data_IF_176311719885
#
_entry.id   IF_176311719885
#
_cell.length_a   1.000
_cell.length_b   1.000
_cell.length_c   1.000
_cell.angle_alpha   90.00
_cell.angle_beta   90.00
_cell.angle_gamma   90.00
#
_symmetry.space_group_name_H-M   'P 1'
#
loop_
_entity.id
_entity.type
_entity.pdbx_description
1 polymer ?
#
# COMPACT_ATOMS: atom_id res chain seq x y z
N UNK A 1 -15.38 -9.76 -49.96
CA UNK A 1 -15.23 -8.14 -50.18
C UNK A 1 -17.14 -8.00 -48.86
N UNK A 2 -16.07 -7.68 -47.36
CA UNK A 2 -17.24 -7.72 -46.63
C UNK A 2 -17.23 -6.26 -46.65
N UNK A 3 -18.40 -5.34 -46.99
CA UNK A 3 -18.23 -4.33 -46.93
C UNK A 3 -19.17 -3.67 -45.38
N UNK A 4 -18.07 -3.62 -44.45
CA UNK A 4 -19.01 -2.75 -43.42
C UNK A 4 -19.34 -1.97 -43.90
N UNK A 5 -20.70 -0.91 -43.44
CA UNK A 5 -21.54 -0.08 -43.08
C UNK A 5 -21.06 0.72 -42.78
N UNK A 6 -20.45 2.02 -42.25
CA UNK A 6 -19.88 2.89 -41.62
C UNK A 6 -21.29 3.23 -40.66
N UNK A 7 -21.18 3.55 -39.03
CA UNK A 7 -22.11 3.47 -38.38
C UNK A 7 -22.58 4.97 -38.03
N UNK A 8 -23.30 5.50 -38.12
CA UNK A 8 -23.98 6.76 -37.36
C UNK A 8 -23.22 7.10 -36.17
N UNK A 9 -22.35 7.77 -35.96
CA UNK A 9 -21.42 8.41 -34.61
C UNK A 9 -22.14 9.28 -33.97
N UNK A 10 -23.32 9.36 -32.94
CA UNK A 10 -23.95 9.98 -32.29
C UNK A 10 -23.13 10.48 -30.83
N UNK A 11 -22.18 11.70 -30.70
CA UNK A 11 -21.65 11.81 -30.03
C UNK A 11 -23.14 12.31 -28.29
N UNK A 12 -22.44 12.00 -27.32
CA UNK A 12 -22.79 12.39 -26.16
C UNK A 12 -22.29 13.44 -25.06
N UNK A 13 -22.52 14.36 -24.99
CA UNK A 13 -21.87 15.35 -24.14
C UNK A 13 -21.82 14.79 -22.53
N UNK A 14 -20.53 15.21 -22.12
CA UNK A 14 -20.23 15.20 -20.37
C UNK A 14 -21.36 16.33 -19.91
N UNK A 15 -22.32 15.93 -19.02
CA UNK A 15 -23.29 17.03 -18.29
C UNK A 15 -22.12 18.24 -17.78
N UNK A 16 -22.43 19.22 -17.46
CA UNK A 16 -21.95 20.46 -16.67
C UNK A 16 -22.29 20.13 -15.98
N UNK A 17 -21.71 21.36 -14.29
CA UNK A 17 -22.22 21.00 -13.23
C UNK A 17 -23.44 21.56 -12.98
N UNK A 18 -24.18 22.75 -13.71
CA UNK A 18 -25.01 22.59 -13.24
C UNK A 18 -26.77 21.65 -14.10
N UNK A 19 -25.96 21.32 -15.21
CA UNK A 19 -27.09 20.19 -15.41
C UNK A 19 -26.93 18.75 -14.45
N UNK A 20 -25.66 18.67 -13.82
CA UNK A 20 -26.13 17.52 -12.88
C UNK A 20 -26.71 17.89 -11.28
N UNK A 21 -26.42 19.00 -10.91
CA UNK A 21 -27.17 19.54 -10.36
C UNK A 21 -29.10 19.65 -9.92
N UNK A 22 -28.81 20.08 -12.11
CA UNK A 22 -30.50 19.83 -11.90
C UNK A 22 -31.07 18.63 -11.78
N UNK A 23 -30.45 17.45 -12.49
CA UNK A 23 -30.40 16.24 -12.71
C UNK A 23 -30.85 15.79 -11.59
N UNK A 24 -30.10 15.75 -10.04
CA UNK A 24 -29.82 15.48 -8.65
C UNK A 24 -30.85 16.07 -7.94
N UNK A 25 -31.44 17.23 -8.39
CA UNK A 25 -32.63 17.88 -7.46
C UNK A 25 -34.01 17.02 -8.30
N UNK A 26 -34.04 16.35 -9.35
CA UNK A 26 -35.32 15.56 -9.83
C UNK A 26 -36.01 14.21 -8.58
N UNK A 27 -36.90 14.66 -8.26
CA UNK A 27 -37.93 13.56 -7.89
C UNK A 27 -36.92 13.96 -6.26
N UNK A 28 -36.37 14.75 -5.57
CA UNK A 28 -36.09 15.03 -4.39
C UNK A 28 -37.37 15.53 -3.30
N UNK A 29 -37.52 14.92 -2.27
CA UNK A 29 -38.71 15.46 -1.43
C UNK A 29 -38.76 16.58 -0.85
N UNK A 30 -37.58 17.60 -0.79
CA UNK A 30 -37.09 18.57 -0.43
C UNK A 30 -36.02 19.43 -1.41
N UNK A 31 -36.57 20.09 -2.03
CA UNK A 31 -35.84 20.89 -3.26
C UNK A 31 -35.09 22.20 -2.56
N UNK A 32 -35.69 22.66 -1.88
CA UNK A 32 -35.03 23.58 -1.12
C UNK A 32 -33.94 23.37 -0.05
N UNK A 33 -34.22 22.39 0.87
CA UNK A 33 -32.85 21.76 1.64
C UNK A 33 -31.96 21.08 0.87
N UNK A 34 -32.31 20.09 -0.41
CA UNK A 34 -31.09 19.98 -0.62
C UNK A 34 -30.29 20.70 -1.91
N UNK A 35 -30.86 21.48 -2.37
CA UNK A 35 -30.58 22.58 -3.22
C UNK A 35 -29.65 23.44 -2.08
N UNK A 36 -29.40 23.59 -0.90
CA UNK A 36 -28.85 24.62 0.03
C UNK A 36 -27.63 23.63 0.24
N UNK A 37 -27.77 21.86 0.45
CA UNK A 37 -26.50 21.30 0.61
C UNK A 37 -25.87 20.53 -0.80
N UNK A 38 -25.99 20.58 -1.74
CA UNK A 38 -25.35 20.73 -3.16
C UNK A 38 -24.68 22.15 -3.68
N UNK A 39 -25.32 23.09 -3.27
CA UNK A 39 -24.21 24.22 -2.87
C UNK A 39 -22.99 24.44 -1.96
N UNK A 40 -23.26 23.51 -1.52
CA UNK A 40 -21.74 23.21 -0.59
C UNK A 40 -21.21 22.17 -0.90
N UNK A 41 -21.61 21.02 -1.54
CA UNK A 41 -20.79 20.22 -1.56
C UNK A 41 -20.69 19.11 -3.16
N UNK A 42 -21.45 20.11 -3.92
CA UNK A 42 -21.54 19.73 -5.26
C UNK A 42 -20.27 19.46 -6.33
N UNK A 43 -19.52 20.85 -6.13
CA UNK A 43 -18.55 21.71 -6.73
C UNK A 43 -17.38 21.12 -6.12
N UNK A 44 -17.18 20.79 -4.85
CA UNK A 44 -15.88 20.13 -4.18
C UNK A 44 -16.12 18.37 -5.48
N UNK A 45 -17.11 17.56 -4.88
CA UNK A 45 -17.32 16.45 -5.76
C UNK A 45 -16.91 16.15 -6.99
N UNK A 46 -17.74 17.16 -7.78
CA UNK A 46 -17.67 17.27 -8.78
C UNK A 46 -16.21 17.30 -10.05
N UNK A 47 -14.83 17.96 -8.86
CA UNK A 47 -13.75 18.37 -9.76
C UNK A 47 -13.21 16.74 -9.36
N UNK A 48 -13.76 15.94 -8.79
CA UNK A 48 -13.06 14.76 -8.01
C UNK A 48 -13.72 13.74 -9.21
N UNK A 49 -14.97 13.55 -9.35
CA UNK A 49 -15.75 12.73 -10.94
C UNK A 49 -16.98 13.66 -11.13
N UNK A 50 -17.28 13.50 -12.32
CA UNK A 50 -17.78 13.54 -13.00
C UNK A 50 -19.62 12.54 -13.50
N UNK A 51 -19.11 11.19 -12.84
CA UNK A 51 -19.98 10.51 -13.01
C UNK A 51 -21.60 10.41 -12.17
N UNK A 52 -22.42 10.98 -12.89
CA UNK A 52 -23.78 10.53 -12.20
C UNK A 52 -24.35 9.61 -10.94
N UNK A 53 -23.65 8.42 -11.10
CA UNK A 53 -24.26 7.26 -10.12
C UNK A 53 -22.87 7.59 -9.25
N UNK A 54 -21.37 7.41 -9.43
CA UNK A 54 -20.63 7.70 -7.91
C UNK A 54 -20.90 9.29 -7.36
N UNK A 55 -21.44 10.11 -7.72
CA UNK A 55 -22.10 11.31 -7.29
C UNK A 55 -23.34 11.06 -6.19
N UNK A 56 -24.42 10.88 -7.32
CA UNK A 56 -25.65 9.92 -6.65
C UNK A 56 -25.27 9.21 -4.99
N UNK A 57 -24.33 8.06 -5.18
CA UNK A 57 -23.86 7.10 -4.28
C UNK A 57 -22.84 8.43 -3.07
N UNK A 58 -22.33 8.93 -3.08
CA UNK A 58 -21.34 10.16 -2.37
C UNK A 58 -22.18 10.64 -1.91
N UNK A 59 -23.35 11.55 -2.06
CA UNK A 59 -24.27 12.31 -2.02
C UNK A 59 -25.03 12.29 -0.86
N UNK A 60 -25.54 10.78 -1.15
CA UNK A 60 -27.00 10.31 0.05
C UNK A 60 -26.16 9.99 1.36
N UNK A 61 -25.69 9.51 1.98
CA UNK A 61 -24.51 9.49 2.96
C UNK A 61 -24.50 10.97 3.45
N UNK A 62 -23.76 11.57 2.62
CA UNK A 62 -23.55 13.21 3.49
C UNK A 62 -25.06 13.73 3.77
N UNK A 63 -25.70 13.77 2.52
CA UNK A 63 -27.40 14.40 2.64
C UNK A 63 -27.70 14.33 4.22
N UNK A 64 -27.62 12.78 4.28
CA UNK A 64 -28.15 12.26 5.46
C UNK A 64 -27.55 12.96 6.44
N UNK A 65 -26.41 13.10 7.11
CA UNK A 65 -25.65 14.18 8.21
C UNK A 65 -25.85 15.37 7.75
N UNK A 66 -26.34 15.99 6.97
CA UNK A 66 -26.32 17.23 6.33
C UNK A 66 -27.54 17.83 6.97
N UNK A 67 -28.90 17.02 7.20
CA UNK A 67 -30.44 17.28 8.00
C UNK A 67 -30.50 16.94 9.00
N UNK A 68 -29.62 15.92 9.59
CA UNK A 68 -29.70 15.49 11.39
C UNK A 68 -29.71 16.52 12.00
N UNK A 69 -29.24 17.41 11.88
CA UNK A 69 -29.75 18.79 13.18
C UNK A 69 -30.81 19.15 12.94
N UNK A 70 -31.26 19.06 11.85
CA UNK A 70 -32.97 19.72 11.78
C UNK A 70 -33.76 18.66 11.66
N UNK A 71 -33.49 17.12 11.64
CA UNK A 71 -34.89 15.96 12.11
C UNK A 71 -35.79 16.23 10.97
N UNK A 72 -35.96 17.22 10.55
CA UNK A 72 -37.60 17.19 9.81
C UNK A 72 -36.92 17.61 8.25
N UNK A 73 -37.51 16.71 7.37
CA UNK A 73 -37.14 16.90 5.84
C UNK A 73 -38.00 17.76 5.21
N UNK A 74 -39.16 18.40 6.04
CA UNK A 74 -39.76 19.43 5.73
C UNK A 74 -39.63 20.86 5.94
N UNK A 75 -38.35 21.14 6.85
CA UNK A 75 -37.93 22.35 6.91
C UNK A 75 -37.40 23.18 5.78
N UNK A 76 -37.85 24.51 5.56
CA UNK A 76 -37.04 24.97 4.80
C UNK A 76 -36.00 26.09 5.41
N UNK A 77 -34.46 25.78 5.01
CA UNK A 77 -33.45 26.35 5.58
C UNK A 77 -33.48 27.99 5.28
N UNK A 78 -33.34 28.81 6.58
CA UNK A 78 -33.15 30.21 6.48
C UNK A 78 -31.43 29.93 6.50
N UNK A 79 -30.83 31.43 6.32
CA UNK A 79 -29.50 31.88 6.66
C UNK A 79 -29.07 31.87 7.41
N UNK A 80 -29.55 31.66 8.68
CA UNK A 80 -28.93 31.48 10.04
C UNK A 80 -28.85 29.96 10.03
N UNK A 81 -29.84 29.14 9.91
CA UNK A 81 -29.54 27.65 9.16
C UNK A 81 -28.61 27.55 8.33
N UNK A 82 -28.72 27.94 7.33
CA UNK A 82 -27.86 27.51 6.29
C UNK A 82 -26.21 27.06 6.80
N UNK A 83 -26.17 28.31 7.47
CA UNK A 83 -24.72 28.44 8.10
C UNK A 83 -24.47 27.21 9.11
N UNK A 84 -25.61 27.30 10.12
CA UNK A 84 -24.55 25.98 10.97
C UNK A 84 -25.28 24.52 10.50
N UNK A 85 -25.65 24.33 9.66
CA UNK A 85 -25.70 22.80 8.66
C UNK A 85 -24.68 22.67 7.84
N UNK A 86 -24.13 24.20 7.88
CA UNK A 86 -22.49 23.87 6.34
C UNK A 86 -21.56 23.80 7.83
N UNK A 87 -21.09 24.03 8.56
CA UNK A 87 -20.55 24.07 9.65
C UNK A 87 -20.20 22.64 10.14
N UNK A 88 -21.59 21.93 10.35
CA UNK A 88 -22.23 20.80 10.83
C UNK A 88 -21.38 19.62 9.65
N UNK A 89 -21.45 20.02 8.44
CA UNK A 89 -21.12 18.95 7.38
C UNK A 89 -19.96 18.81 7.17
N UNK A 90 -19.15 20.23 6.72
CA UNK A 90 -17.80 20.37 6.49
C UNK A 90 -16.73 19.45 6.68
N UNK A 91 -16.53 18.81 8.33
CA UNK A 91 -16.16 17.64 8.49
C UNK A 91 -16.17 16.33 7.90
N UNK A 92 -17.03 16.46 7.47
CA UNK A 92 -17.36 15.02 6.83
C UNK A 92 -17.47 15.03 5.23
N UNK A 93 -17.37 16.15 4.63
CA UNK A 93 -17.15 16.52 3.06
C UNK A 93 -15.79 15.97 2.77
N UNK A 94 -14.86 16.60 3.39
CA UNK A 94 -13.27 16.11 3.02
C UNK A 94 -13.57 14.40 3.14
N UNK A 95 -13.57 13.91 4.48
CA UNK A 95 -13.86 12.24 4.96
C UNK A 95 -14.63 12.06 3.67
N UNK A 96 -15.72 12.13 3.12
CA UNK A 96 -16.38 11.36 2.13
C UNK A 96 -15.35 11.41 0.85
N UNK A 97 -14.66 12.60 0.61
CA UNK A 97 -14.11 12.38 -0.81
C UNK A 97 -13.13 11.48 -0.69
N UNK A 98 -12.14 11.94 0.38
CA UNK A 98 -11.07 10.34 0.50
C UNK A 98 -11.70 8.94 -0.01
N UNK A 99 -12.86 8.58 1.16
CA UNK A 99 -13.52 6.92 1.07
C UNK A 99 -14.17 6.98 -0.38
N UNK A 100 -15.06 7.63 -0.89
CA UNK A 100 -15.87 7.64 -1.71
C UNK A 100 -15.17 6.90 -3.31
N UNK A 101 -14.34 7.62 -3.22
CA UNK A 101 -13.37 7.16 -4.33
C UNK A 101 -12.49 5.67 -4.44
N UNK A 102 -12.30 5.16 -3.19
CA UNK A 102 -11.80 4.30 -2.41
C UNK A 102 -12.41 3.00 -2.77
N UNK A 103 -11.94 2.26 -4.00
CA UNK A 103 -12.74 1.49 -4.56
C UNK A 103 -12.41 0.08 -2.91
N UNK A 104 -13.68 -0.50 -2.11
CA UNK A 104 -13.30 -1.44 -1.58
C UNK A 104 -12.96 -2.68 -1.77
N UNK A 105 -11.59 -2.84 -2.00
CA UNK A 105 -11.27 -4.68 -2.32
C UNK A 105 -12.36 -4.97 -1.58
N UNK A 106 -13.03 -5.67 -2.68
CA UNK A 106 -14.42 -6.93 -2.84
C UNK A 106 -13.76 -8.03 -2.22
N UNK A 107 -13.69 -8.47 -0.62
CA UNK A 107 -13.54 -9.37 -0.38
C UNK A 107 -14.98 -10.59 -0.77
N UNK A 108 -14.19 -11.31 -1.43
CA UNK A 108 -15.01 -12.11 -2.10
C UNK A 108 -15.81 -12.73 -0.44
N UNK A 109 -16.94 -11.99 -0.64
CA UNK A 109 -18.27 -12.59 0.10
C UNK A 109 -18.52 -13.49 -0.42
N UNK A 110 -18.43 -14.61 -0.46
CA UNK A 110 -18.23 -16.05 -1.02
C UNK A 110 -20.04 -16.04 -0.33
N UNK A 111 -21.29 -15.97 -1.35
CA UNK A 111 -22.66 -15.61 -0.99
C UNK A 111 -23.32 -17.81 -0.50
N UNK A 112 -22.41 -18.03 0.45
CA UNK A 112 -22.91 -19.57 0.76
C UNK A 112 -24.22 -18.93 1.49
N UNK A 113 -25.31 -19.17 0.94
CA UNK A 113 -26.70 -18.95 1.72
C UNK A 113 -26.58 -20.04 2.75
N UNK A 114 -26.79 -19.85 3.73
CA UNK A 114 -27.12 -20.79 4.77
C UNK A 114 -27.93 -19.73 5.89
N UNK A 115 -29.59 -20.21 5.45
CA UNK A 115 -30.66 -19.39 6.29
C UNK A 115 -30.53 -19.58 8.13
N UNK A 116 -30.49 -19.09 8.33
CA UNK A 116 -30.57 -18.90 9.85
C UNK A 116 -30.95 -17.76 10.28
N UNK A 117 -31.69 -17.20 11.08
CA UNK A 117 -32.17 -16.14 12.36
C UNK A 117 -31.67 -15.03 12.80
N UNK A 118 -32.12 -13.94 12.17
CA UNK A 118 -32.48 -12.86 12.71
C UNK A 118 -31.56 -12.54 13.95
N UNK A 119 -30.38 -11.29 13.17
CA UNK A 119 -29.96 -10.22 14.32
C UNK A 119 -30.05 -9.35 13.66
N UNK A 120 -30.73 -8.09 13.77
CA UNK A 120 -30.36 -6.81 13.14
C UNK A 120 -29.03 -5.91 13.68
N UNK A 121 -27.73 -6.22 13.36
CA UNK A 121 -26.45 -5.29 13.51
C UNK A 121 -26.88 -4.23 12.33
N UNK A 122 -27.29 -3.14 12.49
CA UNK A 122 -26.94 -1.74 11.98
C UNK A 122 -25.73 -1.69 11.47
N UNK A 123 -25.50 -2.13 10.26
CA UNK A 123 -23.51 -1.97 9.99
C UNK A 123 -23.72 -0.38 10.27
N UNK A 124 -23.95 0.20 11.03
CA UNK A 124 -23.27 1.66 10.44
C UNK A 124 -22.11 1.68 10.08
N UNK A 125 -22.00 1.92 9.13
CA UNK A 125 -20.52 2.58 7.96
C UNK A 125 -20.15 3.61 8.84
N UNK A 126 -19.34 3.74 9.76
CA UNK A 126 -18.86 4.45 10.86
C UNK A 126 -17.53 4.71 9.57
N UNK A 127 -17.61 6.19 8.59
CA UNK A 127 -16.68 6.76 8.29
C UNK A 127 -15.23 6.73 8.97
N UNK A 128 -14.10 6.46 8.35
CA UNK A 128 -13.07 6.53 9.25
C UNK A 128 -12.04 5.65 9.83
N UNK A 129 -12.04 4.24 9.24
CA UNK A 129 -11.32 3.19 9.97
C UNK A 129 -10.20 2.53 8.42
N UNK A 130 -9.60 3.67 8.03
CA UNK A 130 -8.50 3.47 7.16
C UNK A 130 -7.41 2.38 7.49
N UNK A 131 -7.45 2.38 9.06
CA UNK A 131 -6.71 1.67 9.50
C UNK A 131 -6.55 -0.17 9.61
N UNK A 132 -7.75 -0.22 9.31
CA UNK A 132 -8.13 -1.58 9.31
C UNK A 132 -7.11 -2.52 8.54
N UNK A 133 -6.71 -2.20 7.53
CA UNK A 133 -5.91 -3.15 6.35
C UNK A 133 -4.49 -3.37 7.18
N UNK A 134 -3.93 -2.69 7.77
CA UNK A 134 -2.91 -2.26 8.19
C UNK A 134 -2.92 -3.37 9.82
N UNK A 135 -4.07 -3.30 10.12
CA UNK A 135 -3.79 -4.08 11.52
C UNK A 135 -4.10 -5.36 11.35
N UNK A 136 -4.82 -5.48 9.99
CA UNK A 136 -5.61 -6.68 9.99
C UNK A 136 -5.01 -7.64 9.19
N UNK A 137 -3.84 -7.11 8.49
CA UNK A 137 -2.44 -8.13 8.98
C UNK A 137 -1.80 -8.62 9.70
N UNK A 138 -2.17 -9.01 10.71
CA UNK A 138 -2.00 -9.55 12.09
C UNK A 138 -0.81 -10.57 11.43
N UNK A 139 0.09 -10.05 11.21
CA UNK A 139 1.14 -11.42 10.48
C UNK A 139 1.83 -12.61 11.24
N UNK A 140 1.12 -13.48 11.15
CA UNK A 140 0.77 -14.94 11.23
C UNK A 140 2.31 -15.19 10.16
N UNK A 141 3.44 -14.73 9.66
CA UNK A 141 3.87 -15.28 9.16
C UNK A 141 5.27 -16.63 9.57
N UNK A 142 5.63 -17.27 8.92
CA UNK A 142 6.73 -17.90 9.80
C UNK A 142 8.13 -16.23 9.95
N UNK A 143 9.08 -16.98 11.11
CA UNK A 143 10.57 -16.79 11.34
C UNK A 143 10.85 -16.25 9.87
N UNK A 144 11.19 -17.52 9.38
CA UNK A 144 12.31 -17.47 7.82
C UNK A 144 11.97 -16.30 6.85
N UNK A 145 10.31 -16.34 7.01
CA UNK A 145 9.60 -15.24 5.60
C UNK A 145 9.64 -13.82 6.11
N UNK A 146 9.94 -13.73 7.75
CA UNK A 146 10.15 -12.61 8.02
C UNK A 146 11.40 -12.17 7.72
N UNK A 147 12.31 -12.74 7.70
CA UNK A 147 13.71 -12.86 7.76
C UNK A 147 14.13 -12.43 5.52
N UNK A 148 13.31 -13.59 5.27
CA UNK A 148 13.44 -12.93 3.95
C UNK A 148 12.69 -12.19 3.15
N UNK A 149 11.81 -11.45 3.84
CA UNK A 149 11.29 -9.75 3.43
C UNK A 149 12.07 -9.04 3.89
N UNK A 150 12.50 -9.16 5.34
CA UNK A 150 13.54 -8.27 5.35
C UNK A 150 15.05 -8.04 4.46
N UNK A 151 15.79 -9.00 4.01
CA UNK A 151 16.53 -9.26 3.33
C UNK A 151 16.31 -8.96 2.05
N UNK A 152 15.01 -9.12 1.27
CA UNK A 152 14.78 -8.36 0.07
C UNK A 152 14.70 -7.13 0.15
N UNK A 153 14.11 -6.13 1.28
CA UNK A 153 13.98 -4.96 1.51
C UNK A 153 15.77 -3.93 1.62
N UNK A 154 16.72 -5.02 1.98
CA UNK A 154 17.77 -4.56 2.21
C UNK A 154 18.49 -4.64 0.79
N UNK A 155 18.23 -5.66 0.08
CA UNK A 155 18.89 -5.74 -1.76
C UNK A 155 17.66 -4.75 -2.20
N UNK A 156 16.74 -4.49 -1.73
CA UNK A 156 16.04 -3.15 -2.90
C UNK A 156 16.74 -1.87 -2.47
N UNK A 157 17.29 -1.44 -1.06
CA UNK A 157 17.35 0.05 -0.71
C UNK A 157 19.04 0.21 -0.87
N UNK A 158 19.84 -0.89 -0.40
CA UNK A 158 20.78 -1.17 -0.70
C UNK A 158 21.75 -0.79 -2.25
N UNK A 159 22.76 0.04 -2.42
CA UNK A 159 23.45 -0.49 -3.82
C UNK A 159 24.09 -1.69 -3.21
N UNK A 160 24.23 -2.65 -4.15
CA UNK A 160 25.17 -3.57 -4.11
C UNK A 160 26.60 -3.67 -4.05
N UNK A 161 26.92 -2.23 -3.85
CA UNK A 161 28.44 -2.07 -3.78
C UNK A 161 28.73 -1.96 -1.96
N UNK A 162 27.57 -2.21 -1.32
CA UNK A 162 27.82 -1.67 -0.01
C UNK A 162 27.98 -3.02 0.69
N UNK A 163 27.22 -4.10 -0.11
CA UNK A 163 27.11 -5.49 0.80
C UNK A 163 28.33 -6.22 1.46
N UNK A 164 29.40 -5.83 0.37
CA UNK A 164 30.13 -6.33 1.42
C UNK A 164 30.92 -5.48 3.15
N UNK A 165 30.30 -4.12 3.06
CA UNK A 165 30.85 -3.26 4.14
C UNK A 165 29.90 -4.23 5.30
N UNK A 166 28.25 -3.96 4.92
CA UNK A 166 26.94 -4.37 5.61
C UNK A 166 27.08 -5.52 6.16
N UNK A 167 27.63 -6.81 5.57
CA UNK A 167 27.46 -7.91 5.61
C UNK A 167 28.41 -9.32 5.58
N UNK A 168 29.63 -8.39 5.75
CA UNK A 168 30.77 -9.81 5.82
C UNK A 168 30.93 -9.84 7.49
N UNK A 169 30.50 -11.01 7.83
CA UNK A 169 30.62 -11.61 8.88
C UNK A 169 32.15 -11.50 10.06
N UNK A 170 33.17 -11.01 9.04
CA UNK A 170 34.51 -10.80 9.93
C UNK A 170 34.34 -9.19 9.72
N UNK A 171 34.06 -9.08 11.08
CA UNK A 171 33.97 -7.71 12.25
C UNK A 171 35.36 -6.86 11.42
N UNK A 172 35.11 -5.64 10.32
CA UNK A 172 35.77 -4.71 10.79
C UNK A 172 37.18 -4.09 10.40
N UNK A 173 38.07 -5.00 10.38
CA UNK A 173 39.29 -5.11 10.71
C UNK A 173 40.24 -4.23 9.16
N UNK A 174 39.90 -4.39 7.57
CA UNK A 174 40.33 -4.69 6.20
C UNK A 174 39.90 -3.21 5.52
N UNK A 175 39.10 -2.43 6.28
CA UNK A 175 38.83 -1.18 5.54
C UNK A 175 40.00 0.18 5.69
N UNK A 176 41.07 -0.21 6.25
CA UNK A 176 41.84 0.98 6.29
C UNK A 176 42.99 1.23 5.27
N UNK A 177 42.52 0.85 4.12
CA UNK A 177 43.35 0.70 2.90
C UNK A 177 42.95 1.29 1.55
N UNK A 178 41.80 1.89 1.82
CA UNK A 178 41.34 2.92 0.77
C UNK A 178 40.53 4.83 0.97
N UNK A 179 41.71 5.10 1.38
CA UNK A 179 41.79 6.44 1.14
C UNK A 179 41.57 7.26 -0.09
N UNK A 180 40.34 7.11 -0.41
CA UNK A 180 39.70 8.64 -1.82
C UNK A 180 39.09 9.48 -1.00
N UNK A 181 40.36 10.46 -1.73
CA UNK A 181 40.25 11.45 -1.51
C UNK A 181 38.72 11.82 -1.90
N UNK A 182 38.11 12.83 -1.18
CA UNK A 182 36.86 13.64 -1.44
C UNK A 182 36.73 14.59 -2.09
N UNK A 183 36.33 14.49 -3.65
CA UNK A 183 36.38 15.57 -4.51
C UNK A 183 34.84 15.90 -4.68
N UNK A 184 34.59 17.14 -4.72
CA UNK A 184 33.32 18.04 -4.67
C UNK A 184 32.20 17.05 -5.79
N UNK A 185 32.49 16.53 -6.74
CA UNK A 185 32.20 15.65 -7.91
C UNK A 185 31.70 14.38 -7.12
N UNK A 186 32.03 13.68 -6.19
CA UNK A 186 31.79 12.41 -5.74
C UNK A 186 30.11 12.93 -5.13
N UNK A 187 30.28 14.07 -4.20
CA UNK A 187 29.37 14.41 -3.46
C UNK A 187 27.86 14.54 -4.35
N UNK A 188 28.07 15.40 -5.63
CA UNK A 188 27.06 16.17 -6.32
C UNK A 188 26.92 14.60 -7.18
N UNK A 189 27.60 13.80 -7.48
CA UNK A 189 26.99 12.29 -8.36
C UNK A 189 26.45 11.34 -7.55
N UNK A 190 26.74 11.41 -5.74
CA UNK A 190 25.86 10.71 -4.74
C UNK A 190 24.21 10.81 -4.42
N UNK A 191 24.37 12.23 -4.46
CA UNK A 191 23.06 13.20 -4.56
C UNK A 191 22.24 13.12 -5.54
N UNK A 192 22.89 12.88 -7.13
CA UNK A 192 22.05 12.65 -8.13
C UNK A 192 21.60 11.08 -8.02
N UNK A 193 22.27 10.18 -7.47
CA UNK A 193 21.91 8.81 -7.81
C UNK A 193 20.99 8.29 -6.73
N UNK A 194 21.20 9.33 -5.57
CA UNK A 194 20.30 9.00 -4.65
C UNK A 194 18.52 9.77 -4.95
N UNK A 195 18.39 11.25 -5.82
CA UNK A 195 17.43 11.41 -6.52
C UNK A 195 17.26 10.62 -7.41
N UNK A 196 17.78 9.96 -8.01
CA UNK A 196 17.20 8.88 -8.66
C UNK A 196 16.44 7.24 -8.41
N UNK A 197 17.17 7.10 -7.42
CA UNK A 197 16.82 6.29 -6.94
C UNK A 197 15.28 6.25 -6.05
N UNK A 198 15.15 7.51 -5.55
CA UNK A 198 14.14 7.94 -4.83
C UNK A 198 12.76 8.12 -6.12
N UNK A 199 13.32 8.29 -7.14
CA UNK A 199 12.56 8.46 -8.55
C UNK A 199 11.75 7.57 -9.61
N UNK A 200 12.76 6.24 -9.30
CA UNK A 200 12.95 5.40 -10.16
C UNK A 200 11.95 4.08 -9.47
N UNK A 201 11.33 4.38 -8.86
CA UNK A 201 11.20 2.87 -7.41
C UNK A 201 11.63 2.08 -6.81
N UNK A 202 11.25 0.82 -6.61
CA UNK A 202 12.17 0.44 -6.01
C UNK A 202 12.78 -0.81 -7.06
N UNK A 203 14.46 -0.90 -6.47
CA UNK A 203 15.16 -1.62 -7.15
C UNK A 203 15.14 -2.64 -7.47
N UNK A 204 15.75 -3.60 -8.37
CA UNK A 204 15.44 -4.65 -8.81
C UNK A 204 16.73 -5.29 -8.01
N UNK A 205 17.13 -6.42 -7.49
CA UNK A 205 18.17 -7.40 -7.31
C UNK A 205 18.17 -8.92 -7.85
N UNK A 206 19.45 -9.57 -8.07
CA UNK A 206 19.68 -10.93 -8.14
C UNK A 206 19.45 -11.74 -7.64
N UNK A 207 18.97 -12.95 -7.30
CA UNK A 207 18.47 -14.36 -6.46
C UNK A 207 19.84 -14.99 -5.57
N UNK A 208 20.70 -14.99 -5.65
CA UNK A 208 22.22 -15.29 -5.39
C UNK A 208 22.24 -14.02 -4.03
N UNK A 209 21.92 -12.42 -4.49
CA UNK A 209 21.82 -11.91 -3.30
C UNK A 209 21.16 -11.54 -2.38
N UNK A 210 19.90 -12.17 -2.70
CA UNK A 210 18.81 -12.24 -1.84
C UNK A 210 19.31 -13.47 -0.73
N UNK A 211 19.75 -14.21 -1.70
CA UNK A 211 20.20 -15.76 -0.14
C UNK A 211 21.20 -15.42 0.19
N UNK A 212 22.00 -14.30 -0.30
CA UNK A 212 23.66 -14.16 0.69
C UNK A 212 23.12 -13.19 1.40
N UNK A 213 22.12 -12.05 1.56
CA UNK A 213 21.77 -11.22 2.86
C UNK A 213 21.04 -11.64 4.12
N UNK A 214 20.26 -12.81 3.65
CA UNK A 214 19.23 -13.57 3.95
C UNK A 214 20.43 -14.36 5.22
N UNK A 215 21.30 -15.06 4.03
CA UNK A 215 21.84 -16.11 5.12
C UNK A 215 22.40 -15.64 6.30
N UNK A 216 23.35 -14.16 5.79
CA UNK A 216 24.01 -13.31 6.81
C UNK A 216 23.13 -12.95 7.99
N UNK A 217 21.67 -12.38 7.30
CA UNK A 217 21.15 -12.03 8.98
C UNK A 217 20.40 -13.16 9.48
N UNK A 218 20.19 -13.94 8.55
CA UNK A 218 20.21 -15.13 9.83
C UNK A 218 20.89 -15.81 10.97
N UNK A 219 22.18 -16.19 10.39
CA UNK A 219 23.12 -16.46 11.09
C UNK A 219 23.88 -15.42 12.09
N UNK A 220 23.81 -14.34 12.17
CA UNK A 220 24.12 -13.25 13.16
C UNK A 220 22.79 -13.40 14.49
N UNK A 221 21.44 -14.09 13.74
CA UNK A 221 20.62 -14.13 14.78
C UNK A 221 20.40 -15.33 15.90
N UNK A 222 21.71 -16.15 14.94
CA UNK A 222 21.46 -17.45 15.66
C UNK A 222 22.45 -17.44 17.02
N UNK A 223 23.51 -17.03 16.74
CA UNK A 223 24.60 -16.57 17.49
C UNK A 223 24.17 -15.64 18.83
N UNK A 224 23.19 -14.78 18.43
CA UNK A 224 22.57 -14.14 19.95
C UNK A 224 21.82 -15.33 20.88
N UNK A 225 21.53 -16.31 20.59
CA UNK A 225 20.87 -17.56 20.93
C UNK A 225 21.92 -18.62 21.45
N UNK A 226 22.50 -18.80 21.16
CA UNK A 226 23.88 -19.89 21.42
C UNK A 226 24.89 -19.11 22.47
N UNK A 227 23.87 -19.00 23.84
CA UNK A 227 24.99 -19.79 24.71
C UNK A 227 24.89 -20.69 25.42
N UNK A 228 24.80 -21.90 24.57
CA UNK A 228 24.33 -22.85 25.20
C UNK A 228 25.29 -24.17 23.99
N UNK A 229 26.28 -24.22 24.64
CA UNK A 229 27.61 -24.85 24.08
C UNK A 229 26.89 -26.27 24.04
N UNK A 230 26.82 -26.97 22.62
CA UNK A 230 26.58 -28.60 22.66
C UNK A 230 28.00 -28.70 22.08
N UNK A 231 28.82 -29.58 22.39
CA UNK A 231 29.94 -30.31 21.15
C UNK A 231 29.36 -31.17 20.49
N UNK A 232 29.93 -31.06 19.45
CA UNK A 232 29.86 -32.41 18.72
C UNK A 232 28.43 -32.59 17.55
N UNK A 233 28.62 -31.85 16.53
CA UNK A 233 28.46 -32.37 14.87
C UNK A 233 28.92 -31.84 13.98
N UNK A 234 30.26 -32.36 13.79
CA UNK A 234 31.16 -32.61 12.54
C UNK A 234 30.27 -32.95 11.55
N UNK A 235 29.13 -32.51 10.69
CA UNK A 235 27.77 -33.06 9.62
C UNK A 235 27.69 -31.58 8.72
N UNK A 236 29.00 -30.82 8.08
CA UNK A 236 28.81 -29.92 7.08
C UNK A 236 28.39 -30.66 5.90
N UNK A 237 26.76 -30.49 5.51
CA UNK A 237 26.65 -30.88 4.08
C UNK A 237 25.01 -31.03 3.73
N UNK A 238 24.66 -31.50 4.34
CA UNK A 238 23.48 -32.11 3.79
C UNK A 238 22.21 -30.83 4.37
N UNK A 239 22.35 -30.45 5.81
CA UNK A 239 21.22 -29.57 6.57
C UNK A 239 20.94 -28.24 5.60
N UNK A 240 21.75 -28.32 4.96
CA UNK A 240 21.65 -26.38 4.17
C UNK A 240 21.13 -27.13 3.18
N UNK A 241 20.85 -27.93 2.28
CA UNK A 241 20.16 -28.12 1.06
C UNK A 241 19.13 -28.34 1.19
N UNK A 242 18.67 -29.24 2.34
CA UNK A 242 16.97 -28.87 2.87
C UNK A 242 16.21 -27.25 2.63
N UNK A 243 17.37 -26.66 4.05
CA UNK A 243 16.84 -25.56 4.12
C UNK A 243 16.78 -24.22 2.73
N UNK A 244 17.46 -24.77 2.12
CA UNK A 244 17.30 -23.94 0.82
C UNK A 244 16.54 -24.05 0.04
N UNK A 245 16.12 -25.96 -0.05
CA UNK A 245 14.67 -26.23 -0.58
C UNK A 245 13.51 -25.15 -0.32
N UNK A 246 13.19 -24.95 1.32
CA UNK A 246 12.09 -24.68 1.79
C UNK A 246 12.36 -22.89 1.82
N UNK A 247 13.48 -22.32 1.51
CA UNK A 247 13.24 -20.87 1.57
C UNK A 247 13.03 -20.35 -0.23
N UNK A 248 13.54 -21.33 -0.79
CA UNK A 248 13.20 -21.29 -2.63
C UNK A 248 11.77 -21.47 -2.23
N UNK A 249 10.89 -22.44 -2.10
CA UNK A 249 9.67 -22.39 -1.90
C UNK A 249 8.72 -21.54 -0.96
N UNK A 250 9.45 -20.81 0.05
CA UNK A 250 8.94 -19.58 0.70
C UNK A 250 8.86 -18.35 -0.32
N UNK A 251 10.13 -18.20 -0.85
CA UNK A 251 10.34 -16.99 -2.27
C UNK A 251 9.48 -16.84 -3.02
N UNK A 252 9.01 -18.26 -3.84
CA UNK A 252 7.54 -18.61 -4.52
C UNK A 252 6.64 -17.76 -3.73
N UNK A 253 6.53 -18.61 -2.66
CA UNK A 253 4.79 -18.31 -1.62
C UNK A 253 4.97 -16.92 -1.80
N UNK A 254 5.93 -15.94 -1.79
CA UNK A 254 5.88 -14.23 -1.54
C UNK A 254 5.58 -13.88 -3.03
N UNK A 255 6.21 -14.62 -4.43
CA UNK A 255 6.51 -13.87 -5.06
C UNK A 255 4.84 -14.46 -5.59
N UNK A 256 4.13 -14.97 -5.36
CA UNK A 256 2.26 -15.77 -6.00
C UNK A 256 2.01 -14.68 -4.59
N UNK A 257 2.10 -14.37 -3.71
CA UNK A 257 1.36 -13.61 -2.84
C UNK A 257 1.41 -11.76 -2.92
N UNK A 258 2.24 -11.42 -4.01
CA UNK A 258 2.48 -10.45 -4.48
C UNK A 258 3.64 -9.18 -3.47
N UNK A 259 3.76 -9.75 -2.40
CA UNK A 259 5.09 -9.58 -1.68
C UNK A 259 6.40 -8.49 -2.23
N UNK A 260 6.54 -9.93 -3.08
CA UNK A 260 8.02 -10.07 -4.33
C UNK A 260 7.33 -9.99 -5.84
N UNK A 261 8.31 -8.98 -6.54
CA UNK A 261 7.63 -9.34 -8.36
C UNK A 261 8.99 -10.14 -8.26
N UNK A 262 8.36 -11.09 -9.39
CA UNK A 262 9.63 -11.51 -10.11
C UNK A 262 9.74 -11.40 -11.89
N UNK A 263 10.66 -10.25 -12.06
CA UNK A 263 10.62 -9.84 -13.55
C UNK A 263 11.73 -10.99 -14.20
N UNK A 264 11.33 -11.02 -15.74
CA UNK A 264 11.89 -11.72 -16.71
C UNK A 264 12.95 -11.45 -16.54
N UNK A 265 13.90 -12.18 -16.66
CA UNK A 265 15.83 -11.74 -17.04
C UNK A 265 15.87 -10.93 -18.16
N UNK A 266 16.60 -10.42 -18.22
CA UNK A 266 16.86 -9.66 -19.16
C UNK A 266 17.73 -10.83 -20.22
N UNK A 267 17.69 -10.52 -21.29
CA UNK A 267 17.97 -11.65 -22.52
C UNK A 267 19.45 -12.00 -22.24
N UNK A 268 20.27 -10.72 -22.26
CA UNK A 268 21.41 -10.47 -22.07
C UNK A 268 22.21 -11.64 -20.75
N UNK A 269 21.60 -11.40 -19.28
CA UNK A 269 22.10 -11.93 -18.00
C UNK A 269 21.54 -13.06 -17.74
N UNK A 270 20.61 -13.99 -18.21
CA UNK A 270 19.85 -14.89 -17.94
C UNK A 270 19.42 -15.64 -16.73
N UNK A 271 19.78 -14.44 -15.03
CA UNK A 271 19.09 -14.68 -14.15
C UNK A 271 17.81 -13.79 -13.45
N UNK A 272 16.96 -14.46 -13.12
CA UNK A 272 15.66 -14.23 -12.58
C UNK A 272 16.40 -12.62 -11.41
N UNK A 273 15.48 -11.22 -11.99
CA UNK A 273 15.38 -10.39 -11.17
C UNK A 273 14.37 -10.36 -9.92
N UNK A 274 14.13 -10.17 -9.13
CA UNK A 274 13.31 -9.97 -8.19
C UNK A 274 13.26 -8.44 -7.44
N UNK A 275 12.19 -8.30 -7.25
CA UNK A 275 11.44 -6.42 -7.09
C UNK A 275 10.77 -6.64 -5.25
N UNK A 276 10.89 -5.72 -4.58
CA UNK A 276 10.69 -6.05 -3.41
C UNK A 276 8.95 -4.93 -3.65
N UNK A 277 7.90 -5.61 -3.25
CA UNK A 277 6.24 -4.08 -3.15
C UNK A 277 6.22 -4.08 -2.39
N UNK A 278 6.73 -3.93 -1.00
CA UNK A 278 5.82 -3.83 0.39
C UNK A 278 6.56 -2.04 0.66
N UNK A 279 5.03 -2.19 1.53
CA UNK A 279 5.46 -0.62 2.09
C UNK A 279 6.13 -0.53 2.95
N UNK A 280 6.17 0.97 3.40
CA UNK A 280 7.43 1.04 4.19
C UNK A 280 6.87 0.68 5.88
N UNK A 281 5.38 1.05 6.16
CA UNK A 281 5.09 0.66 7.32
C UNK A 281 4.71 -0.63 7.79
N UNK A 282 4.69 -1.57 6.71
CA UNK A 282 4.63 -2.89 7.10
C UNK A 282 5.91 -3.58 7.13
N UNK A 283 7.32 -3.32 6.41
CA UNK A 283 8.34 -3.73 6.46
C UNK A 283 8.64 -3.25 7.85
N UNK A 284 8.36 -2.15 8.92
CA UNK A 284 8.83 -1.64 9.63
C UNK A 284 8.11 -2.40 10.72
N UNK A 285 6.77 -2.85 10.72
CA UNK A 285 5.74 -3.64 11.61
C UNK A 285 6.91 -5.48 11.72
N UNK A 286 7.42 -5.57 10.29
CA UNK A 286 8.07 -7.09 10.26
C UNK A 286 8.92 -6.60 11.21
N UNK A 287 10.04 -5.82 10.87
CA UNK A 287 11.14 -5.68 11.69
C UNK A 287 10.91 -5.67 13.43
N UNK A 288 10.16 -4.75 13.25
CA UNK A 288 9.46 -4.94 15.20
C UNK A 288 9.07 -6.26 15.78
N UNK A 289 8.32 -6.64 14.64
CA UNK A 289 7.95 -8.60 15.10
C UNK A 289 8.79 -9.27 15.27
N UNK A 290 10.27 -8.89 14.78
CA UNK A 290 11.67 -10.03 15.05
C UNK A 290 12.57 -9.60 15.87
N UNK A 291 12.37 -8.37 16.37
CA UNK A 291 13.44 -7.58 16.89
C UNK A 291 14.65 -6.58 15.78
N UNK A 292 14.82 -6.92 14.70
CA UNK A 292 15.33 -6.59 13.83
C UNK A 292 15.53 -5.09 13.69
N UNK A 293 17.41 -4.63 14.41
CA UNK A 293 17.73 -3.80 14.16
C UNK A 293 17.82 -3.22 12.56
N UNK A 294 17.36 -2.88 11.77
CA UNK A 294 17.17 -2.24 10.68
C UNK A 294 17.94 -0.72 10.31
N UNK A 295 18.33 0.31 11.75
CA UNK A 295 19.10 1.47 11.54
C UNK A 295 20.65 0.72 11.55
N UNK A 296 21.09 -0.15 11.78
CA UNK A 296 22.51 -0.82 11.42
C UNK A 296 23.05 -1.28 9.68
N UNK A 297 21.58 -1.72 9.11
CA UNK A 297 21.59 -2.17 8.22
C UNK A 297 20.95 -1.42 6.73
N UNK A 298 20.65 -0.18 7.24
CA UNK A 298 19.73 0.38 6.20
C UNK A 298 21.03 1.56 5.56
N UNK A 299 21.14 1.91 4.81
CA UNK A 299 21.95 2.67 4.44
C UNK A 299 21.72 4.27 4.55
N UNK A 300 22.12 4.87 5.74
CA UNK A 300 21.63 5.95 6.12
C UNK A 300 22.49 6.76 5.78
N UNK A 301 21.61 8.11 4.96
CA UNK A 301 22.54 9.25 4.70
C UNK A 301 23.58 9.80 5.90
#
# INVERSE_FOLDING_TARGET
MTGSVEPNHIYFPDYTVDEVRDILMRGHPNPKLYSSFLSVVLKPLFRVTMRLDELAAALEPLFRKYYEPVGNLKAVPDEGMKRKLFEHIQPHVAVALNETFSVPMRALEEEYKDGSSGVKASAKRQFGSKDSLSTELDFHMSVSVKYLLLSAFLASRNPATLDAALFNSTGGSDNRKRKRKSSQALMAMKDTVVEEMLMKGPGTFPLERLLAIFQCITSVSEDALSDVECPDSTMNGCGMAGLMSDVLLQLSTLCNSNFLSKSRSCPLEGSARYRFNIDEDLYLKVARSVGFPLSKYIYRR
#
